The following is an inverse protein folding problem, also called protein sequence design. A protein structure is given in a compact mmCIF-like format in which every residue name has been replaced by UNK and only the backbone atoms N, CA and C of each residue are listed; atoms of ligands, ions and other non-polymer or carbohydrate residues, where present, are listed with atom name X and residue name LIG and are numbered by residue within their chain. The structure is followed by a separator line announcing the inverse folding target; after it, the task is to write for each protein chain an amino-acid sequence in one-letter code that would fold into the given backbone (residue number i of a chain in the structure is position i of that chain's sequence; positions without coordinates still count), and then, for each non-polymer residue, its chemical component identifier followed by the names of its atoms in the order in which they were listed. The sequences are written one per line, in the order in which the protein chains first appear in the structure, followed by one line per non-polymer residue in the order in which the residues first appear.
data_IF_120677321530
#
_entry.id   IF_120677321530
#
_cell.length_a   1.000
_cell.length_b   1.000
_cell.length_c   1.000
_cell.angle_alpha   90.00
_cell.angle_beta   90.00
_cell.angle_gamma   90.00
#
_symmetry.space_group_name_H-M   'P 1'
#
loop_
_entity.id
_entity.type
_entity.pdbx_description
1 polymer ?
#
# COMPACT_ATOMS: atom_id res chain seq x y z
N UNK A 1 -1.80 -3.99 -6.20
CA UNK A 1 -2.48 -3.54 -5.41
C UNK A 1 -3.73 -4.61 -4.50
N UNK A 2 -4.38 -4.96 -5.34
CA UNK A 2 -5.51 -6.09 -4.81
C UNK A 2 -4.94 -6.77 -3.45
N UNK A 3 -3.77 -7.31 -3.87
CA UNK A 3 -3.57 -8.61 -2.62
C UNK A 3 -2.45 -7.79 -1.57
N UNK A 4 -2.28 -6.41 -1.20
CA UNK A 4 -1.95 -5.57 -0.27
C UNK A 4 -3.21 -5.34 0.74
N UNK A 5 -4.23 -5.17 -0.13
CA UNK A 5 -5.54 -5.06 0.57
C UNK A 5 -6.35 -6.36 1.13
N UNK A 6 -6.01 -6.90 0.52
CA UNK A 6 -6.69 -8.86 0.91
C UNK A 6 -5.83 -8.74 2.37
N UNK A 7 -4.52 -8.66 2.42
CA UNK A 7 -3.66 -9.28 3.22
C UNK A 7 -3.94 -8.31 4.20
N UNK A 8 -3.93 -6.72 3.93
CA UNK A 8 -4.21 -5.57 5.22
C UNK A 8 -5.29 -6.69 6.24
N UNK A 9 -6.67 -6.74 5.46
CA UNK A 9 -7.71 -6.93 6.17
C UNK A 9 -7.76 -8.18 6.54
N UNK A 10 -7.40 -9.11 6.21
CA UNK A 10 -6.67 -10.46 6.87
C UNK A 10 -6.08 -10.17 8.40
N UNK A 11 -5.28 -9.56 8.18
CA UNK A 11 -4.03 -9.12 9.35
C UNK A 11 -5.04 -8.29 10.48
N UNK A 12 -6.06 -6.91 9.78
CA UNK A 12 -6.63 -6.46 10.85
C UNK A 12 -7.68 -7.63 11.66
N UNK A 13 -8.21 -8.59 10.67
CA UNK A 13 -9.44 -9.39 11.33
C UNK A 13 -8.84 -10.04 12.72
N UNK A 14 -7.35 -10.36 12.53
CA UNK A 14 -6.63 -11.37 13.59
C UNK A 14 -5.92 -10.54 14.71
N UNK A 15 -5.32 -9.54 14.21
CA UNK A 15 -4.25 -8.90 15.05
C UNK A 15 -4.81 -7.37 15.40
N UNK A 16 -4.26 -7.12 16.66
CA UNK A 16 -4.44 -5.20 16.85
C UNK A 16 -3.97 -4.42 15.77
N UNK A 17 -4.32 -3.34 15.98
CA UNK A 17 -4.22 -2.19 14.52
C UNK A 17 -2.85 -1.83 14.43
N UNK A 18 -1.87 -1.86 15.15
CA UNK A 18 -0.34 -1.81 15.33
C UNK A 18 0.71 -2.57 14.97
N UNK A 19 0.23 -3.75 15.37
CA UNK A 19 0.35 -5.37 14.60
C UNK A 19 0.46 -5.56 13.43
N UNK A 20 -0.82 -5.53 12.81
CA UNK A 20 -1.03 -5.47 11.43
C UNK A 20 -0.93 -4.72 10.56
N UNK A 21 -0.62 -3.62 11.21
CA UNK A 21 0.27 -2.31 10.52
C UNK A 21 1.41 -2.31 9.82
N UNK A 22 2.90 -2.97 11.10
CA UNK A 22 3.43 -3.48 11.10
C UNK A 22 4.15 -4.85 10.37
N UNK A 23 3.41 -5.97 10.82
CA UNK A 23 2.75 -7.40 9.81
C UNK A 23 2.83 -7.42 8.34
N UNK A 24 1.69 -6.35 7.87
CA UNK A 24 1.30 -5.84 6.75
C UNK A 24 2.67 -5.00 5.70
N UNK A 25 3.59 -4.17 6.69
CA UNK A 25 4.46 -3.43 6.19
C UNK A 25 5.33 -3.82 6.09
N UNK A 26 5.97 -4.98 7.08
CA UNK A 26 7.10 -5.65 6.72
C UNK A 26 7.11 -6.64 5.33
N UNK A 27 5.60 -7.33 5.20
CA UNK A 27 5.34 -8.24 3.60
C UNK A 27 5.63 -7.20 2.86
N UNK A 28 4.81 -6.13 2.82
CA UNK A 28 5.03 -5.56 1.06
C UNK A 28 6.03 -4.62 1.01
N UNK A 29 7.01 -4.62 2.15
CA UNK A 29 8.30 -4.17 1.81
C UNK A 29 9.19 -4.75 1.17
N UNK A 30 8.92 -6.21 2.15
CA UNK A 30 9.38 -7.27 1.19
C UNK A 30 9.06 -7.72 -0.81
N UNK A 31 7.57 -7.59 -0.65
CA UNK A 31 7.13 -8.01 -1.66
C UNK A 31 7.26 -6.84 -2.82
N UNK A 32 7.19 -5.16 -2.25
CA UNK A 32 7.36 -4.32 -3.14
C UNK A 32 9.17 -4.14 -3.59
N UNK A 33 9.54 -4.25 -2.83
CA UNK A 33 10.94 -4.40 -3.06
C UNK A 33 11.72 -5.28 -3.97
N UNK A 34 11.21 -6.59 -3.58
CA UNK A 34 11.46 -7.79 -4.39
C UNK A 34 11.16 -7.64 -6.15
N UNK A 35 9.86 -6.90 -6.14
CA UNK A 35 9.47 -6.57 -7.61
C UNK A 35 10.21 -5.39 -7.88
N UNK A 36 10.61 -4.16 -7.05
CA UNK A 36 11.49 -3.07 -7.64
C UNK A 36 12.90 -3.41 -8.09
N UNK A 37 13.53 -4.51 -7.11
CA UNK A 37 14.90 -4.99 -7.78
C UNK A 37 14.68 -6.17 -9.21
N UNK A 38 13.82 -6.82 -9.36
CA UNK A 38 13.44 -7.49 -10.32
C UNK A 38 13.38 -6.53 -11.83
N UNK A 39 12.51 -5.38 -11.81
CA UNK A 39 12.61 -4.35 -12.40
C UNK A 39 13.29 -3.13 -12.34
N UNK A 40 14.45 -3.07 -11.66
CA UNK A 40 15.45 -2.29 -11.49
C UNK A 40 15.85 -1.16 -12.42
N UNK A 41 15.44 -1.77 -13.77
CA UNK A 41 16.26 -1.31 -15.16
C UNK A 41 15.01 -0.33 -15.69
N UNK A 42 14.17 -0.45 -15.14
CA UNK A 42 12.91 0.64 -15.42
C UNK A 42 12.42 1.28 -14.34
N UNK A 43 13.00 1.25 -13.30
CA UNK A 43 12.52 2.30 -12.40
C UNK A 43 12.64 3.99 -12.62
N UNK A 44 12.16 4.79 -12.61
CA UNK A 44 11.82 6.40 -12.72
C UNK A 44 12.24 7.06 -11.64
N UNK A 45 13.64 6.76 -11.21
CA UNK A 45 15.04 7.34 -9.74
C UNK A 45 14.47 8.39 -9.85
N UNK A 46 14.30 9.88 -10.94
CA UNK A 46 13.85 10.99 -10.46
C UNK A 46 12.37 11.34 -9.89
N UNK A 47 11.51 9.62 -9.96
CA UNK A 47 9.79 10.07 -9.58
C UNK A 47 10.29 9.64 -8.00
N UNK A 48 11.20 8.90 -7.65
CA UNK A 48 11.30 8.00 -6.60
C UNK A 48 12.08 9.07 -6.02
N UNK A 49 12.93 10.10 -5.84
CA UNK A 49 13.74 11.06 -5.13
C UNK A 49 12.64 11.93 -4.23
N UNK A 50 11.94 12.39 -5.27
CA UNK A 50 10.80 13.31 -4.99
C UNK A 50 9.56 12.86 -4.15
N UNK A 51 9.06 11.37 -4.49
CA UNK A 51 8.44 10.72 -3.55
C UNK A 51 8.97 10.05 -2.01
N UNK A 52 10.05 10.08 -1.99
CA UNK A 52 10.55 9.42 -1.02
C UNK A 52 11.04 11.01 0.12
N UNK A 53 11.15 11.92 -0.07
CA UNK A 53 11.56 12.94 0.23
C UNK A 53 9.69 13.17 1.16
N UNK A 54 9.01 13.75 -0.03
CA UNK A 54 7.19 13.93 0.61
C UNK A 54 7.01 12.64 1.63
N UNK A 55 7.37 11.49 1.77
CA UNK A 55 6.76 10.42 2.35
C UNK A 55 7.62 10.37 3.62
N UNK A 56 8.54 10.71 3.57
CA UNK A 56 9.34 10.86 5.26
C UNK A 56 9.21 12.72 5.80
N UNK A 57 8.34 13.06 5.17
CA UNK A 57 7.39 14.71 5.78
C UNK A 57 6.08 14.28 6.31
N UNK A 58 5.10 13.09 5.36
CA UNK A 58 4.34 12.44 5.98
C UNK A 58 4.37 11.77 7.06
N UNK A 59 5.56 10.89 7.54
CA UNK A 59 6.02 9.71 8.17
C UNK A 59 6.07 10.71 9.38
N UNK A 60 6.48 11.57 9.36
CA UNK A 60 6.84 12.82 10.43
C UNK A 60 5.96 13.34 10.59
N UNK A 61 5.08 14.06 10.10
CA UNK A 61 3.43 14.48 10.70
C UNK A 61 2.33 13.26 11.51
N UNK A 62 2.75 11.89 10.73
CA UNK A 62 2.23 11.15 11.65
C UNK A 62 2.76 10.71 12.79
N UNK A 63 3.85 10.49 12.83
CA UNK A 63 4.69 10.29 13.95
C UNK A 63 4.81 11.25 14.97
N UNK A 64 4.98 12.89 14.82
CA UNK A 64 4.64 14.31 15.93
C UNK A 64 3.26 14.09 16.25
N UNK A 65 1.87 13.62 15.35
CA UNK A 65 0.70 13.98 15.96
C UNK A 65 0.60 12.02 16.81
N UNK A 66 1.07 10.65 16.83
CA UNK A 66 1.18 9.91 17.65
C UNK A 66 -0.14 9.38 16.78
N UNK A 67 -0.55 9.06 15.73
CA UNK A 67 -2.13 9.20 14.90
C UNK A 67 -2.19 7.61 14.99
N UNK A 68 -2.73 6.61 15.64
CA UNK A 68 -3.33 5.45 15.44
C UNK A 68 -5.01 5.46 15.29
N UNK A 69 -4.98 4.93 14.02
CA UNK A 69 -6.54 4.55 13.58
C UNK A 69 -7.26 3.96 14.44
N UNK A 70 -8.05 3.60 14.95
CA UNK A 70 -9.03 2.76 16.00
C UNK A 70 -9.74 1.42 14.74
N UNK A 71 -10.00 0.62 15.79
CA UNK A 71 -10.34 -0.85 14.56
C UNK A 71 -11.28 -0.13 13.71
N UNK A 72 -12.68 0.14 13.84
CA UNK A 72 -13.95 0.70 13.56
C UNK A 72 -13.26 1.86 12.20
N UNK A 73 -12.80 2.77 12.55
CA UNK A 73 -12.02 3.66 11.25
C UNK A 73 -10.55 2.76 10.23
N UNK A 74 -10.01 2.13 10.67
CA UNK A 74 -9.07 1.26 10.23
C UNK A 74 -10.27 0.57 8.83
N UNK A 75 -11.28 -0.46 9.00
CA UNK A 75 -12.14 -1.05 8.21
C UNK A 75 -12.84 -0.08 7.27
N UNK A 76 -13.39 1.02 7.81
CA UNK A 76 -13.95 2.18 7.18
C UNK A 76 -13.49 2.43 6.31
N UNK A 77 -11.77 2.87 6.23
CA UNK A 77 -11.13 3.69 5.58
C UNK A 77 -10.16 2.41 4.50
N UNK A 78 -10.47 0.91 4.78
CA UNK A 78 -10.05 -0.25 3.87
C UNK A 78 -10.80 -0.37 3.10
N UNK A 79 -12.75 -0.16 3.02
CA UNK A 79 -13.56 -0.18 2.58
C UNK A 79 -13.76 1.23 1.84
N UNK A 80 -13.45 2.42 2.10
CA UNK A 80 -13.05 3.40 1.32
C UNK A 80 -12.12 3.93 0.08
N UNK A 81 -11.05 3.30 0.67
CA UNK A 81 -9.95 3.83 -0.21
C UNK A 81 -9.77 3.24 -1.84
N UNK A 82 -10.04 1.87 -1.73
CA UNK A 82 -10.73 1.03 -2.76
C UNK A 82 -11.22 1.31 -3.70
N UNK A 83 -12.17 2.31 -3.04
CA UNK A 83 -13.48 2.96 -4.11
C UNK A 83 -12.86 4.18 -5.67
N UNK A 84 -11.55 4.44 -4.98
CA UNK A 84 -11.01 5.25 -5.44
C UNK A 84 -10.88 5.17 -7.50
N UNK A 85 -10.97 3.66 -7.62
CA UNK A 85 -10.75 2.53 -8.45
C UNK A 85 -11.61 3.02 -10.07
N UNK A 86 -13.30 3.49 -9.29
CA UNK A 86 -14.00 3.91 -9.95
C UNK A 86 -13.80 5.70 -10.19
N UNK A 87 -13.10 6.39 -9.57
CA UNK A 87 -12.92 7.82 -9.96
C UNK A 87 -13.01 8.15 -11.03
N UNK A 88 -13.64 8.91 -11.91
CA UNK A 88 -13.10 9.40 -13.08
C UNK A 88 -11.98 10.20 -14.05
N UNK A 89 -11.39 9.29 -14.61
CA UNK A 89 -9.70 9.98 -14.28
C UNK A 89 -9.98 10.98 -15.27
N UNK A 90 -11.17 11.64 -16.36
CA UNK A 90 -10.74 13.18 -16.70
C UNK A 90 -11.26 14.04 -16.04
N UNK A 91 -11.62 14.16 -14.00
CA UNK A 91 -11.27 14.56 -13.40
C UNK A 91 -10.27 15.34 -12.93
N UNK A 92 -9.20 14.38 -13.18
CA UNK A 92 -8.28 14.40 -12.54
C UNK A 92 -6.86 14.26 -13.48
N UNK A 93 -5.90 15.46 -13.29
CA UNK A 93 -4.92 15.60 -13.95
C UNK A 93 -3.75 15.25 -13.26
N UNK A 94 -3.20 14.18 -12.49
CA UNK A 94 -2.28 14.30 -11.87
C UNK A 94 -1.40 13.55 -12.66
N UNK A 95 -0.24 13.50 -12.71
CA UNK A 95 1.37 13.14 -13.36
C UNK A 95 2.37 12.96 -12.55
N UNK A 96 2.89 11.86 -12.04
CA UNK A 96 3.90 11.06 -11.12
C UNK A 96 5.13 11.94 -11.86
N UNK A 97 5.08 11.87 -13.33
CA UNK A 97 6.98 12.66 -13.64
C UNK A 97 7.16 13.55 -13.44
N UNK A 98 5.68 14.64 -13.55
CA UNK A 98 6.30 16.26 -12.62
C UNK A 98 6.25 16.12 -11.11
N UNK A 99 7.61 17.01 -11.35
CA UNK A 99 8.11 17.07 -9.50
C UNK A 99 7.20 17.39 -8.37
N UNK A 100 5.76 18.65 -8.60
CA UNK A 100 4.95 18.47 -7.69
C UNK A 100 4.49 17.85 -7.56
N UNK A 101 3.74 17.09 -8.46
CA UNK A 101 3.02 15.82 -8.80
C UNK A 101 3.53 14.61 -7.39
N UNK A 102 4.78 14.03 -8.17
CA UNK A 102 5.48 13.29 -7.35
C UNK A 102 5.68 13.33 -5.53
N UNK A 103 5.68 14.76 -5.41
CA UNK A 103 6.01 15.29 -3.84
C UNK A 103 4.54 15.22 -3.07
N UNK A 104 3.39 15.87 -3.96
CA UNK A 104 2.23 15.55 -3.29
C UNK A 104 1.69 14.02 -3.64
N UNK A 105 2.01 13.20 -4.65
CA UNK A 105 2.03 11.61 -4.38
C UNK A 105 2.88 11.04 -2.93
N UNK A 106 3.57 11.76 -2.95
CA UNK A 106 5.05 10.80 -1.64
C UNK A 106 3.84 11.03 -0.60
N UNK A 107 3.34 12.37 -0.20
CA UNK A 107 2.37 12.82 1.29
C UNK A 107 1.68 12.25 0.86
N UNK A 108 0.41 12.22 0.02
CA UNK A 108 -0.97 11.76 0.44
C UNK A 108 -0.95 10.40 0.86
N UNK A 109 -0.26 9.49 -0.30
CA UNK A 109 -0.26 8.37 -0.35
C UNK A 109 0.46 7.71 0.86
N UNK A 110 1.24 7.87 0.89
CA UNK A 110 2.08 7.65 2.75
C UNK A 110 1.20 7.90 3.88
N UNK A 111 0.26 9.13 3.60
CA UNK A 111 -0.46 9.40 4.86
C UNK A 111 -1.88 8.82 4.82
N UNK A 112 -2.35 8.03 3.94
CA UNK A 112 -3.30 7.11 3.62
C UNK A 112 -2.67 5.86 4.14
N UNK A 113 -1.71 5.46 3.60
CA UNK A 113 -1.09 4.00 3.59
C UNK A 113 -0.71 4.14 5.18
N UNK A 114 -0.45 5.18 6.00
CA UNK A 114 -0.10 5.16 7.51
C UNK A 114 -1.76 5.61 8.37
N UNK A 115 -2.58 5.44 7.41
CA UNK A 115 -3.76 5.85 8.11
C UNK A 115 -4.72 4.64 7.99
N UNK A 116 -5.00 4.15 6.62
CA UNK A 116 -6.06 3.18 6.02
C UNK A 116 -4.89 1.53 6.19
N UNK A 117 -3.66 1.90 6.34
CA UNK A 117 -3.10 0.72 5.63
C UNK A 117 -2.52 0.25 4.40
N UNK A 118 -3.59 0.46 3.42
CA UNK A 118 -3.43 0.75 2.01
C UNK A 118 -3.71 1.98 1.22
N UNK A 119 -2.90 1.98 -0.24
CA UNK A 119 -3.11 3.75 -0.22
C UNK A 119 -2.70 3.27 -2.22
N UNK A 120 -2.95 2.25 -2.58
CA UNK A 120 -2.48 1.69 -3.83
C UNK A 120 -3.44 2.25 -4.94
N UNK A 121 -4.75 2.32 -4.90
CA UNK A 121 -5.32 3.06 -5.51
C UNK A 121 -5.38 4.41 -5.68
N UNK A 122 -5.19 4.97 -4.59
CA UNK A 122 -4.66 6.28 -4.63
C UNK A 122 -2.92 6.56 -5.24
N UNK A 123 -2.52 5.84 -4.98
CA UNK A 123 -1.16 5.74 -6.14
C UNK A 123 -1.51 5.69 -7.49
N UNK A 124 -2.34 4.88 -7.87
CA UNK A 124 -2.57 4.55 -9.27
C UNK A 124 -3.02 5.60 -10.17
N UNK A 125 -3.97 6.59 -9.37
CA UNK A 125 -4.30 7.67 -10.19
C UNK A 125 -3.46 8.67 -10.58
N UNK A 126 -2.16 9.01 -9.96
CA UNK A 126 -0.95 9.63 -10.37
C UNK A 126 -0.31 8.96 -11.33
N UNK A 127 -0.39 7.86 -11.89
CA UNK A 127 0.34 7.40 -12.76
C UNK A 127 -0.69 7.06 -14.06
N UNK A 128 -1.64 7.10 -13.79
CA UNK A 128 -2.61 7.47 -15.67
C UNK A 128 -2.46 7.94 -16.50
N UNK A 129 -1.52 9.10 -16.09
CA UNK A 129 -1.30 10.42 -17.41
C UNK A 129 0.49 10.19 -17.40
N UNK A 130 1.20 9.86 -17.01
CA UNK A 130 2.37 9.74 -17.05
C UNK A 130 2.91 8.97 -18.75
N UNK A 131 4.03 9.67 -19.64
CA UNK A 131 4.44 8.89 -20.52
C UNK A 131 5.18 7.54 -20.34
N UNK A 132 5.18 7.15 -18.85
CA UNK A 132 5.89 6.10 -18.92
C UNK A 132 5.17 4.52 -19.43
N UNK A 133 6.17 3.62 -19.91
CA UNK A 133 5.54 2.54 -20.32
C UNK A 133 5.37 1.45 -18.96
N UNK A 134 4.47 0.62 -19.27
CA UNK A 134 3.92 -0.27 -18.15
C UNK A 134 4.29 -0.98 -17.31
N UNK A 135 6.09 -1.70 -18.07
CA UNK A 135 6.77 -2.07 -17.32
C UNK A 135 7.53 -0.64 -16.15
N UNK A 136 7.63 0.20 -16.87
CA UNK A 136 8.27 1.90 -15.84
C UNK A 136 7.20 1.90 -14.43
N UNK A 137 6.04 2.39 -15.01
CA UNK A 137 4.96 2.09 -14.31
C UNK A 137 4.94 1.29 -13.10
N UNK A 138 5.24 -0.01 -13.56
CA UNK A 138 5.11 -1.10 -12.61
C UNK A 138 6.08 -1.08 -11.39
N UNK A 139 7.27 -1.41 -11.98
CA UNK A 139 8.25 -0.93 -11.70
C UNK A 139 8.26 0.21 -10.47
N UNK A 140 8.28 1.44 -10.64
CA UNK A 140 8.51 2.79 -10.39
C UNK A 140 7.51 3.11 -8.88
N UNK A 141 6.05 2.23 -9.43
CA UNK A 141 4.89 2.18 -7.92
C UNK A 141 5.52 1.74 -6.64
N UNK A 142 6.60 -0.03 -7.29
CA UNK A 142 6.67 -0.89 -6.56
C UNK A 142 7.96 -0.26 -5.12
N UNK A 143 8.95 0.60 -6.37
CA UNK A 143 9.79 1.37 -5.60
C UNK A 143 9.43 2.46 -4.90
N UNK A 144 8.50 2.97 -5.21
CA UNK A 144 7.86 4.13 -4.18
C UNK A 144 7.01 3.14 -3.43
N UNK A 145 6.57 2.15 -3.54
CA UNK A 145 5.46 1.69 -2.15
C UNK A 145 6.54 1.37 -0.95
N UNK A 146 8.01 1.31 -1.31
CA UNK A 146 8.59 0.87 -0.48
C UNK A 146 9.15 1.88 0.79
N UNK A 147 9.16 3.11 0.23
CA UNK A 147 9.12 4.24 1.31
C UNK A 147 7.94 4.10 2.23
N UNK A 148 6.77 4.35 1.68
CA UNK A 148 5.34 3.92 2.44
C UNK A 148 5.24 3.35 3.40
N UNK A 149 5.97 1.91 2.66
CA UNK A 149 5.64 0.62 3.54
C UNK A 149 6.94 1.01 4.86
N UNK A 150 8.10 1.02 4.79
CA UNK A 150 9.26 1.64 5.61
C UNK A 150 8.64 2.74 6.08
N UNK A 151 7.84 3.42 5.94
CA UNK A 151 7.49 4.39 6.84
C UNK A 151 6.29 4.06 7.97
N UNK A 152 5.51 3.29 7.25
CA UNK A 152 4.61 2.65 8.47
C UNK A 152 5.03 1.32 9.44
N UNK A 153 6.25 0.63 9.01
CA UNK A 153 7.29 0.02 10.08
C UNK A 153 7.48 0.95 11.11
N UNK A 154 8.35 1.87 10.27
CA UNK A 154 9.01 3.05 11.50
C UNK A 154 8.12 3.79 12.35
N UNK A 155 6.72 4.12 12.12
CA UNK A 155 5.86 4.91 12.87
C UNK A 155 4.50 3.66 13.51
N UNK A 156 4.67 3.07 13.59
CA UNK A 156 4.20 2.00 14.49
C UNK A 156 5.23 0.96 14.97
N UNK A 157 5.86 0.42 14.07
CA UNK A 157 7.25 -0.57 14.58
C UNK A 157 7.99 -0.55 16.23
N UNK A 158 8.07 1.48 15.88
CA UNK A 158 9.19 1.98 16.76
C UNK A 158 8.46 2.08 18.54
N UNK A 159 7.40 2.35 18.53
CA UNK A 159 6.51 2.05 19.81
C UNK A 159 5.91 1.13 19.88
N UNK A 160 5.42 -0.11 19.24
CA UNK A 160 5.84 -1.57 19.64
C UNK A 160 7.13 -1.94 20.39
N UNK A 161 8.04 -1.91 20.04
CA UNK A 161 9.44 -2.05 20.25
C UNK A 161 10.02 -1.92 21.68
N UNK A 162 9.33 -0.26 21.89
CA UNK A 162 10.02 0.00 23.08
C UNK A 162 9.18 0.05 24.25
N UNK A 163 7.24 -0.30 23.94
CA UNK A 163 6.43 -0.54 24.81
C UNK A 163 7.02 -2.16 24.85
N UNK A 164 7.91 -2.83 24.79
CA UNK A 164 7.93 -4.13 25.13
C UNK A 164 6.98 -5.05 24.86
N UNK A 165 5.64 -4.84 23.91
CA UNK A 165 4.75 -5.51 23.43
C UNK A 165 4.47 -6.57 22.71
N UNK A 166 5.94 -7.05 23.06
CA UNK A 166 6.55 -8.69 22.14
C UNK A 166 5.33 -9.59 22.16
N UNK A 167 4.27 -9.82 22.48
CA UNK A 167 3.28 -10.88 22.70
C UNK A 167 2.43 -9.99 21.73
N UNK A 168 2.29 -8.95 21.03
CA UNK A 168 1.55 -9.04 19.72
C UNK A 168 1.69 -8.33 18.16
N UNK A 169 3.00 -9.11 18.37
CA UNK A 169 3.42 -9.33 17.20
C UNK A 169 3.31 -10.81 16.37
N UNK A 170 2.96 -11.73 15.86
CA UNK A 170 3.54 -12.76 14.96
C UNK A 170 4.44 -13.51 15.44
N UNK A 171 4.56 -14.83 15.52
CA UNK A 171 6.08 -15.22 15.89
C UNK A 171 6.83 -15.25 14.91
N UNK A 172 8.17 -15.03 14.97
CA UNK A 172 9.02 -14.91 13.47
C UNK A 172 8.72 -16.12 12.49
N UNK A 173 8.77 -17.33 13.06
CA UNK A 173 8.22 -18.02 11.90
C UNK A 173 7.24 -18.18 10.86
N UNK A 174 6.11 -17.18 11.70
CA UNK A 174 5.46 -16.87 10.39
C UNK A 174 5.88 -15.97 9.34
N UNK A 175 6.77 -14.90 9.90
CA UNK A 175 7.42 -13.94 9.08
C UNK A 175 8.39 -15.08 8.17
N UNK A 176 9.22 -15.73 9.00
CA UNK A 176 10.32 -17.04 7.89
C UNK A 176 9.44 -17.40 6.66
N UNK A 177 8.03 -18.02 6.91
CA UNK A 177 6.88 -18.56 5.82
C UNK A 177 6.41 -17.29 5.19
N UNK A 178 6.26 -16.51 5.39
CA UNK A 178 5.38 -15.19 5.12
C UNK A 178 6.04 -14.78 3.84
N UNK A 179 7.31 -13.91 4.06
CA UNK A 179 8.30 -13.60 3.55
C UNK A 179 8.59 -14.46 1.94
N UNK A 180 9.17 -15.70 2.05
CA UNK A 180 9.37 -16.54 0.27
C UNK A 180 7.77 -16.17 0.14
N UNK A 181 6.92 -16.68 0.85
CA UNK A 181 5.58 -16.93 -0.19
C UNK A 181 5.27 -15.46 -0.51
N UNK A 182 5.48 -14.00 -0.37
CA UNK A 182 5.31 -12.72 -0.71
C UNK A 182 6.17 -12.31 -2.04
N UNK A 183 7.41 -13.27 -1.63
CA UNK A 183 8.49 -12.79 -3.17
C UNK A 183 7.78 -13.91 -4.21
N UNK A 184 7.62 -15.29 -3.91
CA UNK A 184 7.06 -16.03 -4.78
C UNK A 184 5.35 -15.58 -5.79
N UNK A 185 4.55 -14.92 -4.63
CA UNK A 185 3.14 -14.65 -5.02
C UNK A 185 3.36 -13.32 -5.85
N UNK A 186 4.64 -12.71 -5.66
CA UNK A 186 5.26 -11.14 -6.52
C UNK A 186 5.40 -12.02 -8.13
N UNK A 187 6.23 -12.84 -7.90
CA UNK A 187 6.52 -13.99 -9.22
C UNK A 187 5.58 -13.77 -10.09
N UNK A 188 4.53 -15.06 -9.52
CA UNK A 188 3.15 -15.62 -10.04
C UNK A 188 2.38 -14.77 -10.80
N UNK A 189 1.92 -13.35 -9.96
CA UNK A 189 1.34 -12.46 -9.74
C UNK A 189 2.12 -11.31 -11.20
N UNK A 190 3.05 -11.40 -11.55
CA UNK A 190 3.89 -11.21 -12.95
C UNK A 190 3.56 -12.37 -14.08
N UNK A 191 3.46 -13.19 -13.64
CA UNK A 191 3.14 -14.24 -14.79
C UNK A 191 1.61 -14.51 -15.37
N UNK A 192 0.76 -14.00 -14.38
CA UNK A 192 -0.83 -13.61 -14.42
C UNK A 192 -0.89 -12.60 -15.43
N UNK A 193 -0.32 -11.35 -15.37
CA UNK A 193 -0.35 -10.18 -15.66
C UNK A 193 0.65 -10.18 -16.98
N UNK A 194 1.28 -11.29 -17.23
CA UNK A 194 1.69 -11.26 -19.02
C UNK A 194 0.60 -12.19 -19.94
N UNK A 195 -0.44 -12.70 -18.77
CA UNK A 195 -1.52 -13.53 -19.56
C UNK A 195 -1.92 -12.65 -19.59
N UNK A 196 -3.06 -11.31 -19.09
CA UNK A 196 -3.99 -10.57 -19.00
C UNK A 196 -4.28 -9.58 -20.22
N UNK A 197 -5.08 -9.43 -20.64
CA UNK A 197 -5.30 -7.82 -21.42
C UNK A 197 -5.23 -6.66 -19.92
N UNK A 198 -4.80 -5.39 -21.10
CA UNK A 198 -4.99 -4.86 -19.73
C UNK A 198 -6.46 -4.40 -19.19
N UNK A 199 -7.12 -4.27 -20.32
CA UNK A 199 -8.51 -3.97 -20.22
C UNK A 199 -9.07 -5.07 -19.23
N UNK A 200 -8.78 -6.37 -18.98
CA UNK A 200 -9.26 -7.27 -18.44
C UNK A 200 -8.88 -7.35 -16.89
N UNK A 201 -7.48 -6.34 -17.07
CA UNK A 201 -6.72 -6.69 -15.57
C UNK A 201 -7.52 -5.23 -15.11
N UNK A 202 -7.31 -4.50 -15.42
CA UNK A 202 -8.73 -2.99 -14.89
C UNK A 202 -9.70 -3.74 -14.23
N UNK A 203 -10.49 -4.00 -15.10
CA UNK A 203 -11.82 -4.18 -15.35
C UNK A 203 -11.61 -5.18 -13.85
N UNK A 204 -11.46 -6.67 -13.81
CA UNK A 204 -11.10 -7.77 -12.46
C UNK A 204 -10.57 -6.75 -11.88
N UNK A 205 -9.50 -6.15 -11.34
CA UNK A 205 -8.82 -5.23 -10.21
C UNK A 205 -10.05 -4.66 -9.58
N UNK A 206 -10.80 -3.82 -10.57
CA UNK A 206 -11.59 -3.02 -9.82
C UNK A 206 -12.71 -3.43 -9.41
N UNK A 207 -13.28 -4.89 -10.07
CA UNK A 207 -14.42 -5.32 -9.35
C UNK A 207 -14.16 -6.03 -7.92
N UNK A 208 -12.75 -6.96 -7.97
CA UNK A 208 -12.50 -7.54 -7.11
C UNK A 208 -12.07 -6.69 -5.75
N UNK A 209 -11.46 -5.57 -5.83
CA UNK A 209 -11.33 -4.28 -4.77
C UNK A 209 -12.19 -3.73 -4.34
N UNK A 210 -13.13 -4.10 -5.33
CA UNK A 210 -14.78 -2.93 -4.99
C UNK A 210 -15.44 -3.81 -3.92
N UNK A 211 -15.54 -5.19 -4.28
CA UNK A 211 -16.34 -6.24 -3.56
C UNK A 211 -15.08 -6.29 -2.01
N UNK A 212 -14.34 -6.10 -2.15
CA UNK A 212 -13.59 -6.72 -0.50
C UNK A 212 -13.79 -5.27 -0.01
N UNK A 213 -14.10 -3.64 -0.50
CA UNK A 213 -14.27 -2.43 0.25
C UNK A 213 -15.29 -2.76 0.94
N UNK A 214 -16.40 -3.29 -0.24
CA UNK A 214 -17.85 -3.40 0.70
C UNK A 214 -17.83 -4.09 2.20
N UNK A 215 -17.02 -5.23 1.92
CA UNK A 215 -17.04 -6.55 3.16
C UNK A 215 -16.75 -5.86 4.20
N UNK A 216 -15.36 -4.65 3.94
CA UNK A 216 -14.49 -4.19 5.06
C UNK A 216 -15.75 -2.64 5.76
N UNK A 217 -16.64 -2.55 4.78
CA UNK A 217 -17.26 -1.41 5.05
C UNK A 217 -18.48 -1.74 6.11
N UNK A 218 -19.38 -3.37 5.67
CA UNK A 218 -20.35 -4.05 6.38
C UNK A 218 -19.09 -3.54 7.89
N UNK A 219 -18.25 -4.33 7.72
CA UNK A 219 -17.66 -4.74 9.32
C UNK A 219 -17.23 -3.38 10.03
N UNK A 220 -16.98 -2.27 9.24
CA UNK A 220 -16.78 -0.93 9.67
C UNK A 220 -17.96 -0.63 10.51
N UNK A 221 -19.31 -0.97 10.08
CA UNK A 221 -20.23 -0.79 10.39
C UNK A 221 -20.89 -1.22 11.54
N UNK A 222 -20.55 -2.24 11.60
CA UNK A 222 -20.55 -3.60 13.07
C UNK A 222 -19.97 -3.08 14.12
N UNK A 223 -18.71 -2.46 13.67
CA UNK A 223 -18.15 -1.90 14.88
C UNK A 223 -18.05 -0.77 15.58
N UNK A 224 -19.44 -0.02 14.64
CA UNK A 224 -19.53 1.27 15.37
C UNK A 224 -20.78 1.70 16.04
N UNK A 225 -21.77 0.34 15.25
CA UNK A 225 -23.13 0.13 16.69
C UNK A 225 -22.36 -0.28 17.88
#
# INVERSE_FOLDING_TARGET
MAGGLVLMGALAFVLPVSAAFVTHGILQLVANGWRAVLHRQHVAWRIIANYALASAAAAGVIALVSFAPSRPLLFLLLGLVPMLVWLPRHWIQLDAAKTPHALISGFLVTLVNLTAGVAGPLLDIFFVRTALTRHQIVATKAATQVFSHLAKILVYGTPLLLAAQRGAMPPLWVFALAIPASMLGTIAGGWVLDRISDVDFKRWTAWIVTGIGLVYLGKAAQLFL
#
